data_IF_003028556280
#
_entry.id   IF_003028556280
#
_cell.length_a   1.000
_cell.length_b   1.000
_cell.length_c   1.000
_cell.angle_alpha   90.00
_cell.angle_beta   90.00
_cell.angle_gamma   90.00
#
_symmetry.space_group_name_H-M   'P 1'
#
loop_
_entity.id
_entity.type
_entity.pdbx_description
1 polymer ?
#
# COMPACT_ATOMS: atom_id res chain seq x y z
N UNK A 1 -7.47 18.55 7.51
CA UNK A 1 -6.56 18.58 6.72
C UNK A 1 -4.65 17.93 7.64
N UNK A 2 -4.17 19.11 7.81
CA UNK A 2 -2.79 19.03 8.44
C UNK A 2 -2.70 18.21 9.69
N UNK A 3 -4.25 18.38 10.65
CA UNK A 3 -4.18 17.82 12.10
C UNK A 3 -4.91 16.42 12.02
N UNK A 4 -5.54 15.95 10.70
CA UNK A 4 -5.81 14.31 10.47
C UNK A 4 -4.68 13.70 10.02
N UNK A 5 -3.78 14.55 9.04
CA UNK A 5 -2.65 13.95 8.90
C UNK A 5 -1.47 13.88 9.64
N UNK A 6 -1.06 14.51 10.83
CA UNK A 6 -0.72 14.25 12.37
C UNK A 6 -1.08 12.95 13.04
N UNK A 7 -2.62 13.01 13.28
CA UNK A 7 -3.51 12.04 13.80
C UNK A 7 -3.02 10.42 13.26
N UNK A 8 -2.68 10.46 11.88
CA UNK A 8 -2.81 9.36 11.56
C UNK A 8 -1.42 8.93 10.96
N UNK A 9 -0.22 9.94 11.14
CA UNK A 9 0.96 9.46 11.48
C UNK A 9 1.56 9.18 12.80
N UNK A 10 0.17 9.25 13.72
CA UNK A 10 0.65 9.04 15.35
C UNK A 10 0.19 7.48 15.69
N UNK A 11 -1.21 6.74 14.49
CA UNK A 11 -1.93 5.98 14.44
C UNK A 11 -1.18 4.86 14.05
N UNK A 12 -0.70 4.99 12.60
CA UNK A 12 0.19 4.67 11.92
C UNK A 12 2.12 4.01 12.19
N UNK A 13 2.32 4.78 13.73
CA UNK A 13 3.52 4.53 14.33
C UNK A 13 3.64 3.16 14.79
N UNK A 14 4.35 1.87 14.62
CA UNK A 14 4.86 0.82 15.08
C UNK A 14 5.67 1.30 15.90
N UNK A 15 5.53 -0.09 16.84
CA UNK A 15 6.60 0.56 18.38
C UNK A 15 8.09 0.27 17.98
N UNK A 16 8.69 0.05 16.83
CA UNK A 16 9.83 -0.62 16.60
C UNK A 16 9.93 -0.02 14.93
N UNK A 17 11.28 0.19 14.47
CA UNK A 17 11.61 0.45 13.11
C UNK A 17 11.46 -1.22 12.80
N UNK A 18 11.88 -1.16 11.91
CA UNK A 18 12.20 -2.64 10.67
C UNK A 18 13.29 -2.25 9.78
N UNK A 19 14.20 -2.93 9.31
CA UNK A 19 15.39 -2.89 8.48
C UNK A 19 14.69 -3.87 7.50
N UNK A 20 15.01 -3.07 6.19
CA UNK A 20 14.75 -3.75 4.99
C UNK A 20 14.99 -5.15 5.16
N UNK A 21 14.32 -6.24 4.29
CA UNK A 21 14.58 -7.25 4.05
C UNK A 21 15.93 -7.48 3.08
N UNK A 22 16.62 -8.43 2.94
CA UNK A 22 17.02 -9.12 2.09
C UNK A 22 16.83 -9.70 0.65
N UNK A 23 17.18 -10.09 -0.50
CA UNK A 23 16.76 -10.43 -1.46
C UNK A 23 15.90 -12.16 -1.12
N UNK A 24 16.61 -13.18 -0.29
CA UNK A 24 15.98 -14.33 -0.10
C UNK A 24 15.26 -14.24 0.83
N UNK A 25 14.73 -13.28 1.83
CA UNK A 25 13.72 -13.39 2.53
C UNK A 25 12.13 -13.28 1.86
N UNK A 26 12.43 -12.16 1.08
CA UNK A 26 11.36 -11.57 -0.54
C UNK A 26 10.42 -12.40 -0.41
N UNK A 27 11.37 -14.04 -1.44
CA UNK A 27 10.85 -14.09 -1.61
C UNK A 27 9.61 -15.50 -1.17
N UNK A 28 10.13 -15.98 0.07
CA UNK A 28 8.46 -16.31 1.24
C UNK A 28 6.96 -15.65 1.04
N UNK A 29 7.20 -14.44 0.92
CA UNK A 29 6.33 -13.91 0.90
C UNK A 29 5.24 -13.93 -0.61
N UNK A 30 6.25 -14.06 -1.88
CA UNK A 30 5.62 -14.16 -3.25
C UNK A 30 4.48 -14.98 -3.61
N UNK A 31 3.40 -14.72 -4.08
CA UNK A 31 2.39 -15.90 -4.22
C UNK A 31 2.89 -16.24 -5.69
N UNK A 32 3.20 -17.72 -5.50
CA UNK A 32 3.85 -18.28 -6.86
C UNK A 32 2.73 -18.93 -7.80
N UNK A 33 1.46 -18.85 -7.72
CA UNK A 33 0.46 -18.94 -8.76
C UNK A 33 0.01 -17.94 -9.31
N UNK A 34 -0.15 -16.94 -9.07
CA UNK A 34 -0.24 -15.40 -9.80
C UNK A 34 0.89 -15.54 -11.33
N UNK A 35 0.39 -14.55 -12.13
CA UNK A 35 1.19 -13.70 -13.46
C UNK A 35 2.74 -13.32 -12.67
N UNK A 36 3.47 -13.34 -13.73
CA UNK A 36 4.77 -12.88 -13.13
C UNK A 36 4.27 -10.98 -14.24
N UNK A 37 3.76 -10.91 -14.70
CA UNK A 37 3.46 -9.46 -14.90
C UNK A 37 4.65 -8.87 -16.47
N UNK A 38 4.41 -8.53 -17.02
CA UNK A 38 4.48 -7.74 -18.97
C UNK A 38 6.24 -8.23 -19.29
N UNK A 39 7.02 -8.18 -17.71
CA UNK A 39 8.25 -8.91 -17.88
C UNK A 39 8.66 -10.16 -18.08
N UNK A 40 7.56 -11.05 -17.81
CA UNK A 40 7.43 -12.52 -18.14
C UNK A 40 6.23 -13.17 -17.96
N UNK A 41 5.25 -12.60 -19.37
CA UNK A 41 4.41 -12.66 -20.37
C UNK A 41 3.93 -14.23 -20.26
N UNK A 42 2.62 -14.53 -19.70
CA UNK A 42 2.08 -15.55 -20.03
C UNK A 42 2.76 -16.18 -19.08
N UNK A 43 3.62 -16.04 -18.48
CA UNK A 43 4.11 -16.93 -17.31
C UNK A 43 3.60 -16.74 -15.43
N UNK A 44 3.33 -18.17 -14.88
CA UNK A 44 3.28 -17.91 -13.57
C UNK A 44 4.73 -17.43 -12.28
N UNK A 45 4.59 -16.66 -11.47
CA UNK A 45 5.53 -16.24 -10.63
C UNK A 45 6.47 -17.56 -10.74
N UNK A 46 5.64 -18.92 -10.09
CA UNK A 46 6.71 -19.82 -9.73
C UNK A 46 7.35 -20.88 -10.68
N UNK A 47 7.07 -20.44 -12.19
CA UNK A 47 7.56 -20.97 -13.55
C UNK A 47 8.99 -20.31 -13.60
N UNK A 48 8.86 -19.26 -13.17
CA UNK A 48 10.23 -17.84 -13.43
C UNK A 48 10.67 -17.37 -11.96
N UNK A 49 10.96 -17.95 -11.26
CA UNK A 49 11.51 -17.19 -10.27
C UNK A 49 12.76 -16.73 -9.92
N UNK A 50 13.97 -17.49 -10.72
CA UNK A 50 14.90 -17.15 -10.90
C UNK A 50 15.21 -16.43 -11.58
N UNK A 51 14.71 -15.66 -12.85
CA UNK A 51 15.05 -14.95 -13.91
C UNK A 51 14.04 -13.43 -13.07
N UNK A 52 12.86 -13.82 -12.35
CA UNK A 52 12.15 -12.41 -11.66
C UNK A 52 13.75 -12.11 -10.52
N UNK A 53 14.16 -12.86 -9.74
CA UNK A 53 15.00 -12.18 -8.62
C UNK A 53 16.26 -11.46 -9.42
N UNK A 54 16.65 -12.34 -10.75
CA UNK A 54 18.22 -11.56 -11.39
C UNK A 54 17.18 -10.44 -11.98
N UNK A 55 16.09 -10.01 -12.76
CA UNK A 55 15.45 -8.89 -12.95
C UNK A 55 15.60 -7.49 -11.85
N UNK A 56 14.94 -8.32 -10.97
CA UNK A 56 14.62 -7.76 -8.95
C UNK A 56 15.91 -7.11 -9.11
N UNK A 57 16.75 -7.86 -8.93
CA UNK A 57 18.13 -7.33 -8.16
C UNK A 57 18.49 -5.85 -9.14
N UNK A 58 18.92 -6.40 -10.53
CA UNK A 58 19.29 -5.37 -11.55
C UNK A 58 18.39 -4.22 -11.51
N UNK A 59 17.25 -4.59 -11.35
CA UNK A 59 16.48 -3.04 -11.15
C UNK A 59 16.76 -2.60 -9.86
N UNK A 60 16.65 -3.38 -8.47
CA UNK A 60 17.15 -2.54 -7.14
C UNK A 60 18.30 -1.87 -7.42
N UNK A 61 19.67 -2.43 -7.82
CA UNK A 61 20.90 -2.16 -8.10
C UNK A 61 20.73 -0.58 -8.90
N UNK A 62 19.83 -0.42 -9.48
CA UNK A 62 19.64 0.91 -10.41
C UNK A 62 19.23 1.89 -9.68
N UNK A 63 17.91 1.34 -8.93
CA UNK A 63 17.50 2.30 -7.89
C UNK A 63 18.01 2.69 -6.72
N UNK A 64 19.34 1.99 -6.40
CA UNK A 64 20.19 2.59 -5.82
C UNK A 64 20.84 3.85 -6.26
N UNK A 65 20.73 3.89 -7.49
CA UNK A 65 22.13 4.77 -7.94
C UNK A 65 22.99 4.82 -7.19
N UNK A 66 24.09 6.72 -7.11
CA UNK A 66 25.84 6.09 -6.16
C UNK A 66 25.17 6.44 -4.93
N UNK A 67 24.13 6.55 -4.50
CA UNK A 67 23.98 6.65 -3.11
C UNK A 67 24.39 8.43 -2.51
N UNK A 68 25.07 9.02 -3.08
CA UNK A 68 25.79 10.46 -2.89
C UNK A 68 24.42 11.38 -3.37
N UNK A 69 23.02 11.37 -3.87
CA UNK A 69 22.51 12.28 -4.07
C UNK A 69 20.92 10.85 -4.34
N UNK A 70 19.72 11.96 -3.92
CA UNK A 70 18.58 11.81 -3.78
C UNK A 70 17.94 11.03 -5.12
N UNK A 71 16.99 10.26 -5.21
CA UNK A 71 16.38 9.40 -6.80
C UNK A 71 16.21 10.50 -7.53
N UNK A 72 16.94 10.01 -9.09
CA UNK A 72 16.48 10.73 -9.95
C UNK A 72 16.09 9.74 -10.93
N UNK A 73 14.27 9.87 -11.14
CA UNK A 73 13.24 8.99 -12.09
C UNK A 73 14.05 9.35 -13.38
N UNK A 74 14.74 10.16 -13.69
CA UNK A 74 15.08 10.38 -15.49
C UNK A 74 15.94 9.29 -15.63
N UNK A 75 17.07 8.47 -14.88
CA UNK A 75 17.79 7.95 -15.10
C UNK A 75 17.19 6.15 -15.00
N UNK A 76 15.81 6.10 -14.45
CA UNK A 76 15.66 4.59 -14.62
C UNK A 76 14.43 4.40 -16.00
N UNK A 77 14.30 3.16 -16.12
CA UNK A 77 13.06 2.46 -16.95
C UNK A 77 12.45 1.58 -15.98
N UNK A 78 11.35 1.63 -15.64
CA UNK A 78 10.34 0.85 -15.19
C UNK A 78 9.39 -0.06 -16.15
N UNK A 79 9.36 -1.53 -15.55
CA UNK A 79 8.58 -2.24 -16.16
C UNK A 79 7.27 -2.01 -16.31
N UNK A 80 6.36 -2.10 -16.93
CA UNK A 80 5.06 -1.79 -17.10
C UNK A 80 4.17 -2.13 -16.37
N UNK A 81 2.95 -2.09 -15.65
CA UNK A 81 1.70 -3.01 -15.37
C UNK A 81 1.20 -3.11 -16.80
N UNK A 82 0.48 -4.47 -16.86
CA UNK A 82 -0.37 -4.91 -17.92
C UNK A 82 -2.15 -4.61 -17.17
N UNK A 83 -2.76 -4.17 -17.86
CA UNK A 83 -4.15 -3.70 -17.69
C UNK A 83 -4.89 -4.65 -17.80
N UNK A 84 -5.30 -5.38 -17.26
CA UNK A 84 -6.04 -6.53 -17.26
C UNK A 84 -7.79 -6.50 -16.82
N UNK A 85 -8.40 -7.91 -16.84
CA UNK A 85 -9.75 -7.63 -16.65
C UNK A 85 -9.98 -8.58 -15.82
N UNK A 86 -10.77 -8.55 -14.47
CA UNK A 86 -11.18 -9.21 -13.08
C UNK A 86 -12.68 -9.29 -13.80
N UNK A 87 -13.33 -10.67 -13.53
CA UNK A 87 -15.00 -10.67 -13.56
C UNK A 87 -15.19 -10.87 -12.30
N UNK A 88 -16.30 -10.57 -12.11
CA UNK A 88 -16.77 -10.97 -10.93
C UNK A 88 -18.50 -11.44 -11.09
N UNK A 89 -19.06 -11.75 -10.27
CA UNK A 89 -20.59 -12.70 -9.72
C UNK A 89 -20.80 -11.11 -9.74
N UNK A 90 -22.11 -11.62 -10.66
CA UNK A 90 -22.88 -10.06 -11.37
C UNK A 90 -24.24 -10.32 -11.71
N UNK A 91 -25.62 -9.94 -11.84
CA UNK A 91 -26.76 -9.89 -12.63
C UNK A 91 -26.24 -10.57 -14.14
N UNK A 92 -26.83 -10.83 -14.49
CA UNK A 92 -26.41 -11.20 -16.17
C UNK A 92 -26.68 -10.04 -17.20
N UNK A 93 -27.63 -9.24 -16.62
CA UNK A 93 -27.88 -7.47 -17.31
C UNK A 93 -26.85 -6.30 -16.91
N UNK A 94 -26.23 -7.17 -16.03
CA UNK A 94 -25.45 -6.21 -15.44
C UNK A 94 -23.68 -7.02 -14.93
N UNK A 95 -22.81 -6.89 -15.90
CA UNK A 95 -21.81 -7.88 -15.58
C UNK A 95 -20.82 -6.56 -15.41
N UNK A 96 -20.63 -7.16 -13.90
CA UNK A 96 -19.77 -6.55 -12.78
C UNK A 96 -18.24 -6.55 -13.40
N UNK A 97 -17.18 -5.78 -14.49
CA UNK A 97 -15.90 -5.75 -14.62
C UNK A 97 -14.76 -4.88 -13.86
N UNK A 98 -14.10 -5.33 -13.45
CA UNK A 98 -12.65 -4.05 -12.49
C UNK A 98 -11.55 -4.76 -13.35
N UNK A 99 -11.81 -3.40 -13.56
CA UNK A 99 -10.11 -3.34 -14.09
C UNK A 99 -9.02 -3.53 -13.25
N UNK A 100 -8.19 -4.02 -13.50
CA UNK A 100 -6.87 -4.87 -12.45
C UNK A 100 -5.58 -4.75 -13.52
N UNK A 101 -4.74 -4.14 -12.57
CA UNK A 101 -3.03 -3.99 -12.80
C UNK A 101 -2.21 -5.00 -12.63
N UNK A 102 -2.21 -5.77 -13.87
CA UNK A 102 -1.33 -6.90 -13.35
C UNK A 102 0.20 -6.27 -13.00
N UNK A 103 0.72 -6.27 -11.82
CA UNK A 103 2.07 -5.85 -11.35
C UNK A 103 3.06 -6.19 -11.92
N UNK A 104 4.54 -6.03 -12.35
CA UNK A 104 5.78 -6.69 -12.25
C UNK A 104 6.22 -7.75 -11.28
N UNK A 105 6.37 -8.85 -11.51
CA UNK A 105 7.01 -9.64 -10.35
C UNK A 105 8.02 -9.13 -9.84
N UNK A 106 9.20 -8.45 -10.64
CA UNK A 106 10.60 -8.18 -10.25
C UNK A 106 9.93 -6.56 -9.56
N UNK A 107 9.12 -5.75 -9.38
CA UNK A 107 8.64 -5.17 -8.96
C UNK A 107 8.23 -5.05 -7.19
N UNK A 108 7.49 -6.11 -7.46
CA UNK A 108 7.09 -6.63 -6.02
C UNK A 108 8.08 -7.35 -5.53
N UNK A 109 9.41 -7.75 -5.92
CA UNK A 109 10.10 -8.23 -5.15
C UNK A 109 10.71 -6.87 -4.51
N UNK A 110 11.13 -5.61 -5.05
CA UNK A 110 11.51 -4.85 -4.84
C UNK A 110 10.51 -4.31 -3.37
N UNK A 111 9.65 -4.07 -4.19
CA UNK A 111 8.37 -3.58 -2.71
C UNK A 111 8.84 -4.77 -1.75
N UNK A 112 8.62 -5.81 -1.26
CA UNK A 112 9.08 -6.85 -0.76
C UNK A 112 10.14 -6.78 0.62
N UNK A 113 11.22 -5.59 -0.02
CA UNK A 113 12.00 -5.13 1.13
C UNK A 113 11.53 -4.58 2.21
N UNK A 114 10.41 -4.03 1.99
CA UNK A 114 9.67 -3.01 2.95
C UNK A 114 8.09 -3.73 3.56
N UNK A 115 7.41 -4.11 2.58
CA UNK A 115 5.68 -3.93 2.92
C UNK A 115 5.52 -5.40 3.61
N UNK A 116 6.01 -6.56 3.24
CA UNK A 116 5.16 -7.45 4.46
C UNK A 116 4.95 -7.85 5.44
N UNK A 117 6.11 -7.53 5.61
CA UNK A 117 6.88 -7.32 7.45
C UNK A 117 5.88 -6.33 8.07
N UNK A 118 6.19 -4.57 7.11
CA UNK A 118 5.51 -3.57 8.13
C UNK A 118 3.56 -4.36 8.09
N UNK A 119 3.45 -4.94 7.04
CA UNK A 119 1.80 -5.03 6.64
C UNK A 119 1.67 -6.52 8.23
N UNK A 120 2.18 -7.00 7.94
CA UNK A 120 2.39 -8.19 9.23
C UNK A 120 2.31 -7.44 10.47
N UNK A 121 3.04 -6.55 10.74
CA UNK A 121 3.55 -6.48 12.42
C UNK A 121 1.72 -4.90 12.48
N UNK A 122 1.20 -4.60 11.25
CA UNK A 122 -0.33 -3.47 11.54
C UNK A 122 -1.45 -4.50 11.39
N UNK A 123 -1.01 -5.83 10.94
CA UNK A 123 -2.47 -6.58 11.35
C UNK A 123 -2.34 -7.56 12.87
N UNK A 124 -0.85 -7.53 13.53
CA UNK A 124 -0.34 -8.00 14.45
C UNK A 124 -0.50 -7.19 15.97
N UNK A 125 -0.49 -5.60 15.66
CA UNK A 125 -0.75 -4.71 16.68
C UNK A 125 -2.33 -4.36 16.95
N UNK A 126 -2.31 -4.96 17.83
CA UNK A 126 -3.95 -4.71 18.97
C UNK A 126 -4.54 -3.20 18.66
N UNK A 127 -2.98 -2.38 18.62
CA UNK A 127 -3.60 -0.21 18.76
C UNK A 127 -3.33 -0.43 17.42
N UNK A 128 -3.20 -0.76 16.09
CA UNK A 128 -3.03 -0.84 15.04
C UNK A 128 -4.27 0.09 14.51
N UNK A 129 -4.63 1.01 13.94
CA UNK A 129 -6.03 1.07 13.24
C UNK A 129 -6.18 0.14 12.01
N UNK A 130 -5.36 -0.57 11.64
CA UNK A 130 -6.09 -1.16 10.55
C UNK A 130 -6.47 -2.76 11.33
N UNK A 131 -7.84 -3.34 10.65
CA UNK A 131 -7.97 -4.37 11.09
C UNK A 131 -7.39 -5.79 11.12
N UNK A 132 -7.20 -6.39 12.07
CA UNK A 132 -6.53 -7.37 12.24
C UNK A 132 -7.49 -8.63 12.15
N UNK A 133 -7.11 -9.50 11.49
CA UNK A 133 -8.05 -10.85 11.03
C UNK A 133 -8.74 -11.30 11.76
N UNK A 134 -9.51 -10.72 12.77
CA UNK A 134 -10.83 -11.11 13.68
C UNK A 134 -11.63 -11.33 12.71
N UNK A 135 -12.50 -12.14 13.18
CA UNK A 135 -13.98 -12.49 12.09
C UNK A 135 -14.46 -11.19 12.17
N UNK A 136 -15.41 -10.99 11.03
CA UNK A 136 -16.39 -9.95 10.82
C UNK A 136 -17.57 -9.79 12.37
N UNK A 137 -17.47 -10.55 12.58
CA UNK A 137 -18.72 -11.49 13.15
C UNK A 137 -18.27 -10.84 14.57
N UNK A 138 -17.18 -11.43 15.45
CA UNK A 138 -16.68 -10.98 16.37
C UNK A 138 -16.63 -9.40 17.00
N UNK A 139 -15.53 -8.68 15.52
CA UNK A 139 -15.59 -7.45 15.69
C UNK A 139 -16.93 -6.52 15.66
N UNK A 140 -17.66 -6.94 15.16
CA UNK A 140 -18.89 -6.46 15.42
C UNK A 140 -19.75 -6.52 16.62
N UNK A 141 -19.65 -7.50 16.98
CA UNK A 141 -19.86 -7.63 18.62
C UNK A 141 -19.19 -7.11 19.51
N UNK A 142 -18.15 -6.90 19.32
CA UNK A 142 -17.08 -6.27 20.34
C UNK A 142 -17.85 -4.82 20.04
N UNK A 143 -17.95 -4.42 19.28
CA UNK A 143 -18.06 -2.94 19.09
C UNK A 143 -19.41 -2.67 19.39
N UNK A 144 -20.45 -3.52 18.82
CA UNK A 144 -21.72 -2.73 19.85
C UNK A 144 -21.96 -3.15 21.03
N UNK A 145 -21.33 -4.13 21.90
CA UNK A 145 -21.23 -3.72 23.17
C UNK A 145 -20.75 -2.80 23.76
N UNK A 146 -19.79 -2.23 23.18
CA UNK A 146 -19.31 -1.04 23.65
C UNK A 146 -19.68 0.11 23.39
N UNK A 147 -20.42 0.41 22.58
CA UNK A 147 -21.54 1.84 22.14
C UNK A 147 -21.96 2.27 23.60
N UNK A 148 -21.80 3.62 23.70
CA UNK A 148 -22.47 4.49 24.46
C UNK A 148 -23.58 5.13 24.15
N UNK A 149 -24.42 5.55 25.00
CA UNK A 149 -25.71 6.25 24.73
C UNK A 149 -25.51 7.30 24.01
N UNK A 150 -26.28 7.68 22.64
CA UNK A 150 -26.57 8.51 21.56
C UNK A 150 -24.87 7.93 20.78
N UNK A 151 -24.63 6.99 20.79
CA UNK A 151 -23.42 6.66 19.63
C UNK A 151 -24.04 5.54 18.96
N UNK A 152 -23.99 5.49 17.40
CA UNK A 152 -23.80 5.12 16.32
C UNK A 152 -22.73 4.57 15.79
N UNK A 153 -22.53 3.23 15.15
CA UNK A 153 -21.59 2.96 14.53
C UNK A 153 -21.79 3.01 13.00
N UNK A 154 -20.95 3.49 12.65
CA UNK A 154 -20.47 4.26 11.03
C UNK A 154 -19.74 3.16 10.26
N UNK A 155 -19.86 2.23 9.41
CA UNK A 155 -19.62 1.52 8.15
C UNK A 155 -19.96 2.50 7.08
N UNK A 156 -18.48 2.84 6.24
CA UNK A 156 -18.10 3.93 4.86
C UNK A 156 -17.20 2.64 4.22
N UNK A 157 -18.07 2.65 2.57
CA UNK A 157 -17.21 2.54 1.55
C UNK A 157 -17.31 3.39 0.59
N UNK A 158 -16.01 3.56 0.35
CA UNK A 158 -16.41 4.83 -0.90
C UNK A 158 -16.02 4.06 -2.43
N UNK A 159 -17.03 4.73 -3.06
CA UNK A 159 -17.49 4.47 -4.30
C UNK A 159 -15.69 5.02 -4.96
N UNK A 160 -15.40 3.43 -5.97
CA UNK A 160 -14.04 3.95 -7.23
C UNK A 160 -12.67 4.86 -5.80
N UNK A 161 -12.75 3.92 -5.04
CA UNK A 161 -11.51 4.79 -3.95
C UNK A 161 -10.33 5.02 -4.78
N UNK A 162 -9.60 3.41 -5.17
CA UNK A 162 -8.23 3.37 -5.73
C UNK A 162 -7.68 3.91 -6.81
N UNK A 163 -9.19 4.84 -7.49
CA UNK A 163 -9.04 5.37 -8.86
C UNK A 163 -9.13 7.13 -8.61
N UNK A 164 -9.16 7.11 -7.61
CA UNK A 164 -10.20 8.73 -7.25
C UNK A 164 -8.75 8.94 -6.39
N UNK A 165 -7.27 8.44 -5.67
CA UNK A 165 -6.57 9.55 -4.31
C UNK A 165 -5.21 9.91 -5.45
N UNK A 166 -5.45 11.25 -5.23
CA UNK A 166 -4.35 11.81 -5.62
C UNK A 166 -3.20 11.40 -5.34
N UNK A 167 -2.12 11.95 -6.12
CA UNK A 167 -0.74 11.63 -5.87
C UNK A 167 -0.28 12.44 -4.54
N UNK A 168 -0.73 13.40 -3.95
CA UNK A 168 -0.06 14.49 -3.41
C UNK A 168 -0.41 13.42 -1.73
N UNK A 169 -1.88 13.25 -1.59
CA UNK A 169 -1.98 11.99 -0.62
C UNK A 169 -1.46 10.78 -0.47
N UNK A 170 -1.53 9.97 -1.91
CA UNK A 170 -0.57 9.07 -1.26
C UNK A 170 0.79 9.05 -1.28
N UNK A 171 1.84 10.82 -1.66
CA UNK A 171 2.79 10.85 -1.22
C UNK A 171 2.89 10.74 0.62
N UNK A 172 1.84 11.90 0.66
CA UNK A 172 1.79 12.12 2.67
C UNK A 172 1.82 10.26 3.49
N UNK A 173 0.85 9.23 2.45
CA UNK A 173 0.55 8.43 3.09
C UNK A 173 2.02 7.20 3.38
N UNK A 174 2.71 7.53 1.91
CA UNK A 174 4.19 6.86 2.17
C UNK A 174 4.92 7.38 3.24
N UNK A 175 5.07 8.73 3.27
CA UNK A 175 5.50 9.33 4.24
C UNK A 175 5.61 9.16 5.77
N UNK A 176 4.20 8.98 5.81
CA UNK A 176 4.13 8.33 7.55
C UNK A 176 4.20 7.27 7.66
N UNK A 177 4.00 6.19 6.26
CA UNK A 177 4.38 5.07 6.74
C UNK A 177 6.09 4.61 6.86
N UNK A 178 7.15 5.66 6.23
CA UNK A 178 8.35 5.52 6.25
C UNK A 178 8.72 5.56 7.20
N UNK A 179 8.18 6.28 8.29
CA UNK A 179 8.80 6.63 9.57
C UNK A 179 9.52 5.77 10.64
N UNK A 180 8.17 3.73 10.09
CA UNK A 180 8.58 2.76 10.82
C UNK A 180 9.86 2.08 10.06
N UNK A 181 10.62 2.57 9.11
CA UNK A 181 11.71 2.18 8.34
C UNK A 181 12.92 2.39 9.23
N UNK A 182 13.63 1.31 9.48
CA UNK A 182 15.26 1.51 10.09
C UNK A 182 16.49 1.78 9.11
N UNK A 183 16.99 3.07 9.08
CA UNK A 183 17.91 3.54 7.52
C UNK A 183 19.33 3.20 8.14
N UNK A 184 19.65 2.71 9.10
CA UNK A 184 20.82 3.10 9.91
C UNK A 184 21.61 1.53 10.09
N UNK A 185 20.64 0.77 9.89
CA UNK A 185 21.36 -0.75 10.25
C UNK A 185 20.91 -1.22 8.94
N UNK A 186 21.81 -2.60 8.59
CA UNK A 186 21.10 -3.71 7.55
C UNK A 186 21.75 -4.96 8.25
N UNK A 187 20.68 -6.00 8.08
CA UNK A 187 21.37 -7.05 8.62
C UNK A 187 21.76 -7.12 10.34
N UNK A 188 21.00 -6.18 10.99
CA UNK A 188 21.57 -5.89 12.40
C UNK A 188 23.12 -5.48 12.32
N UNK A 189 23.73 -4.66 11.49
CA UNK A 189 24.66 -4.43 11.54
C UNK A 189 24.68 -2.51 10.54
N UNK A 190 25.74 -1.67 11.45
CA UNK A 190 25.54 -0.52 11.02
C UNK A 190 26.31 -0.17 9.73
N UNK A 191 24.83 0.25 8.88
CA UNK A 191 25.43 1.25 7.30
C UNK A 191 26.03 2.51 7.56
N UNK A 192 26.70 2.91 6.43
CA UNK A 192 27.39 4.34 6.34
C UNK A 192 26.35 5.32 5.44
N UNK A 193 26.69 6.34 5.49
CA UNK A 193 25.64 7.41 5.25
C UNK A 193 25.09 7.06 3.32
N UNK A 194 26.17 6.52 2.85
CA UNK A 194 26.15 6.35 1.06
C UNK A 194 24.76 5.04 0.75
N UNK A 195 24.80 4.02 1.71
CA UNK A 195 24.73 3.03 1.96
C UNK A 195 22.98 2.93 2.47
N UNK A 196 22.83 3.84 3.16
CA UNK A 196 21.48 4.56 4.10
C UNK A 196 21.04 5.11 2.92
N UNK A 197 21.68 5.74 2.07
CA UNK A 197 20.87 6.69 1.25
C UNK A 197 20.66 5.65 -0.29
N UNK A 198 21.40 4.98 -0.81
CA UNK A 198 20.89 3.60 -1.39
C UNK A 198 19.72 3.12 -1.34
N UNK A 199 19.33 2.92 0.30
CA UNK A 199 18.16 2.08 0.66
C UNK A 199 17.12 3.23 0.66
N UNK A 200 16.99 4.68 0.77
CA UNK A 200 16.57 5.50 0.79
C UNK A 200 15.63 6.08 -0.95
N UNK A 201 17.20 5.87 -1.89
CA UNK A 201 16.79 5.87 -3.27
C UNK A 201 15.65 4.74 -3.45
N UNK A 202 15.73 3.51 -3.01
CA UNK A 202 15.02 2.53 -3.50
C UNK A 202 13.50 2.62 -2.90
N UNK A 203 13.85 3.30 -1.74
CA UNK A 203 12.29 3.47 -1.54
C UNK A 203 11.59 4.75 -1.88
N UNK A 204 12.31 5.87 -2.34
CA UNK A 204 11.92 7.17 -3.37
C UNK A 204 11.46 6.67 -4.91
N UNK A 205 12.05 5.46 -5.21
CA UNK A 205 11.85 4.97 -6.66
C UNK A 205 10.91 4.08 -6.55
N UNK A 206 10.52 3.59 -5.68
CA UNK A 206 9.16 2.48 -5.64
C UNK A 206 7.89 3.82 -5.36
N UNK A 207 8.26 4.40 -4.52
CA UNK A 207 7.01 5.97 -4.14
C UNK A 207 6.52 6.29 -5.32
N UNK A 208 8.02 6.66 -6.24
CA UNK A 208 7.48 7.39 -7.18
C UNK A 208 6.69 6.35 -8.71
N UNK A 209 7.03 5.02 -9.08
CA UNK A 209 6.54 3.96 -9.26
C UNK A 209 5.28 3.93 -9.07
N UNK A 210 5.10 3.51 -7.95
CA UNK A 210 3.74 3.54 -7.31
C UNK A 210 2.71 4.61 -7.89
N UNK A 211 3.20 5.46 -8.00
CA UNK A 211 2.58 7.22 -8.58
C UNK A 211 2.25 6.88 -10.26
N UNK A 212 3.19 6.97 -10.32
CA UNK A 212 3.52 7.12 -12.15
C UNK A 212 3.75 5.99 -12.69
N UNK A 213 2.97 4.44 -12.46
CA UNK A 213 3.23 3.47 -13.17
C UNK A 213 2.69 3.75 -14.75
N UNK A 214 3.92 3.00 -15.07
CA UNK A 214 3.37 2.72 -17.04
C UNK A 214 3.04 1.91 -16.85
N UNK A 215 2.07 1.48 -17.94
CA UNK A 215 0.63 0.65 -18.18
C UNK A 215 0.41 -0.01 -19.61
N UNK A 216 0.73 -0.80 -19.90
CA UNK A 216 0.60 -1.33 -20.94
C UNK A 216 -0.76 -2.00 -21.57
N UNK A 217 -1.45 -1.38 -22.34
CA UNK A 217 -2.68 -2.00 -22.78
C UNK A 217 -2.59 -3.10 -24.00
N UNK A 218 -3.77 -4.15 -23.40
CA UNK A 218 -3.87 -4.83 -24.62
C UNK A 218 -3.54 -4.77 -26.24
N UNK A 219 -4.04 -3.54 -26.44
CA UNK A 219 -3.70 -2.86 -28.09
C UNK A 219 -2.31 -2.52 -28.36
N UNK A 220 -1.64 -2.73 -27.38
CA UNK A 220 -0.22 -2.25 -27.33
C UNK A 220 0.54 -1.09 -26.92
N UNK A 221 -0.94 0.25 -26.76
CA UNK A 221 -0.57 1.54 -26.69
C UNK A 221 0.17 1.18 -24.87
N UNK A 222 0.89 2.50 -24.83
CA UNK A 222 1.38 2.83 -23.41
C UNK A 222 0.85 3.81 -22.23
N UNK A 223 0.30 3.95 -21.36
CA UNK A 223 -0.28 5.09 -20.59
C UNK A 223 0.56 5.28 -19.54
N UNK A 224 1.10 6.37 -18.99
CA UNK A 224 1.42 6.58 -17.25
C UNK A 224 0.17 6.86 -16.42
N UNK A 225 0.01 6.27 -15.54
CA UNK A 225 -0.90 7.21 -14.29
C UNK A 225 -0.08 7.94 -13.65
N UNK A 226 -0.65 9.04 -12.93
CA UNK A 226 -0.22 10.16 -12.21
C UNK A 226 -1.33 10.13 -10.63
N UNK A 227 -2.04 9.22 -10.74
CA UNK A 227 -2.84 9.29 -9.37
C UNK A 227 -3.71 8.25 -9.23
N UNK A 228 -4.23 7.49 -8.22
CA UNK A 228 -4.85 6.70 -8.29
C UNK A 228 -3.96 5.37 -7.44
N UNK A 229 -4.52 4.27 -6.88
CA UNK A 229 -3.24 3.40 -5.98
C UNK A 229 -3.56 2.09 -6.84
N UNK A 230 -2.65 1.20 -7.18
CA UNK A 230 -2.20 -0.08 -8.52
C UNK A 230 -2.84 -1.03 -7.41
N UNK A 231 -3.60 -1.70 -7.99
CA UNK A 231 -4.48 -3.16 -7.31
C UNK A 231 -3.35 -3.71 -7.08
N UNK A 232 -2.24 -4.31 -7.98
CA UNK A 232 -1.38 -5.51 -7.92
C UNK A 232 -0.37 -5.03 -6.80
N UNK A 233 0.09 -3.41 -6.15
CA UNK A 233 1.20 -3.88 -5.42
C UNK A 233 0.67 -4.12 -3.94
N UNK A 234 1.77 -4.58 -3.60
CA UNK A 234 2.24 -4.96 -1.73
C UNK A 234 1.66 -3.82 -1.19
N UNK A 235 1.86 -2.56 -1.59
CA UNK A 235 1.22 -1.31 -0.18
C UNK A 235 -0.06 -0.81 -0.91
N UNK A 236 -0.76 -1.53 -1.79
CA UNK A 236 -2.31 -0.83 -2.14
C UNK A 236 -2.99 -1.08 -0.50
N UNK A 237 -3.44 -1.95 -0.03
CA UNK A 237 -4.03 -2.26 1.50
C UNK A 237 -3.66 -1.13 2.40
N UNK A 238 -2.10 -1.26 2.68
CA UNK A 238 -1.91 -0.03 3.71
C UNK A 238 -1.98 1.39 3.11
N UNK A 239 -1.56 2.01 1.78
CA UNK A 239 -1.79 3.22 1.53
C UNK A 239 -2.86 3.18 1.65
N UNK A 240 -4.46 2.76 0.71
CA UNK A 240 -5.89 3.17 0.94
C UNK A 240 -6.14 2.78 2.39
N UNK A 241 -5.83 2.29 3.39
CA UNK A 241 -5.80 2.20 4.67
C UNK A 241 -5.48 4.11 5.51
N UNK A 242 -4.50 4.59 5.50
CA UNK A 242 -3.73 5.56 5.33
C UNK A 242 -4.68 6.49 5.12
N UNK A 243 -5.12 6.71 3.81
CA UNK A 243 -5.65 7.40 3.38
C UNK A 243 -6.81 7.64 3.64
N UNK A 244 -7.56 6.00 3.90
CA UNK A 244 -9.08 6.31 4.29
C UNK A 244 -9.05 7.23 5.94
N UNK A 245 -8.49 6.31 6.94
CA UNK A 245 -8.21 6.98 8.01
C UNK A 245 -7.67 8.80 8.43
N UNK A 246 -6.78 9.37 7.49
CA UNK A 246 -6.73 10.69 7.06
C UNK A 246 -7.98 11.41 6.68
N UNK A 247 -8.80 10.63 5.67
CA UNK A 247 -10.27 11.30 5.01
C UNK A 247 -11.27 11.31 6.14
N UNK A 248 -11.51 10.22 6.57
CA UNK A 248 -12.76 10.05 8.00
C UNK A 248 -12.53 11.03 8.92
N UNK A 249 -11.40 10.79 9.51
CA UNK A 249 -10.82 11.83 10.76
C UNK A 249 -11.09 13.66 10.10
N UNK A 250 -10.77 13.84 8.98
CA UNK A 250 -10.82 15.14 8.28
C UNK A 250 -12.46 15.68 8.19
N UNK A 251 -12.91 14.41 7.46
CA UNK A 251 -14.88 14.34 7.21
C UNK A 251 -15.51 14.97 8.97
N UNK A 252 -14.83 14.05 9.97
CA UNK A 252 -15.35 14.25 11.35
C UNK A 252 -14.93 15.39 11.86
N UNK A 253 -13.45 16.20 11.20
CA UNK A 253 -13.09 17.63 11.65
C UNK A 253 -14.11 18.03 11.38
N UNK A 254 -13.67 18.15 9.72
CA UNK A 254 -14.94 19.36 9.15
C UNK A 254 -16.47 19.54 9.99
N UNK A 255 -16.98 18.42 10.50
CA UNK A 255 -18.75 18.80 10.55
C UNK A 255 -18.56 18.59 12.64
N UNK A 256 -17.22 18.90 12.85
CA UNK A 256 -16.89 18.93 14.48
C UNK A 256 -17.78 17.39 15.79
N UNK A 257 -17.74 16.61 14.92
CA UNK A 257 -18.08 15.75 15.03
C UNK A 257 -16.79 14.64 15.99
N UNK A 258 -16.81 13.82 17.25
CA UNK A 258 -15.79 13.26 17.40
C UNK A 258 -16.17 11.53 16.83
N UNK A 259 -15.20 11.58 16.64
CA UNK A 259 -15.41 9.88 15.96
C UNK A 259 -14.50 8.90 17.02
N UNK A 260 -14.69 7.59 17.45
CA UNK A 260 -14.19 6.94 18.24
C UNK A 260 -13.86 5.47 17.96
N UNK A 261 -12.78 4.73 18.20
CA UNK A 261 -11.86 3.17 17.57
C UNK A 261 -12.30 3.46 15.90
N UNK A 262 -11.64 4.33 15.04
CA UNK A 262 -11.50 4.21 13.85
C UNK A 262 -10.80 3.15 13.43
N UNK A 263 -11.41 2.09 12.69
CA UNK A 263 -10.50 0.63 12.18
C UNK A 263 -10.94 1.31 10.69
N UNK A 264 -9.96 0.83 9.56
CA UNK A 264 -9.55 0.95 8.59
C UNK A 264 -9.00 -0.58 7.28
N UNK A 265 -9.54 -0.90 6.27
CA UNK A 265 -8.70 -1.79 5.91
C UNK A 265 -8.77 -1.87 4.20
N UNK A 266 -8.07 -0.95 3.61
CA UNK A 266 -7.95 -0.28 2.25
C UNK A 266 -8.98 0.91 2.05
N UNK A 267 -10.26 1.14 1.87
CA UNK A 267 -11.02 1.44 1.25
C UNK A 267 -12.36 1.39 2.30
N UNK A 268 -12.39 0.51 2.80
CA UNK A 268 -13.52 0.28 3.94
C UNK A 268 -12.97 0.73 5.53
N UNK A 269 -14.08 1.25 6.14
CA UNK A 269 -13.59 1.90 7.50
C UNK A 269 -15.01 1.59 8.46
N UNK A 270 -14.61 1.51 9.23
CA UNK A 270 -15.98 1.39 10.51
C UNK A 270 -15.01 2.49 11.89
N UNK A 271 -16.06 2.93 12.52
CA UNK A 271 -16.23 3.74 13.56
C UNK A 271 -17.35 3.69 14.43
N UNK A 272 -17.20 4.60 15.57
CA UNK A 272 -18.24 5.48 16.24
C UNK A 272 -18.39 6.52 16.23
N UNK A 273 -19.58 7.23 16.27
CA UNK A 273 -19.89 8.56 16.48
C UNK A 273 -21.07 9.10 17.33
N UNK A 274 -21.48 10.51 17.57
CA UNK A 274 -22.46 10.67 17.81
C UNK A 274 -23.86 10.78 16.48
N UNK A 275 -24.65 10.67 16.55
CA UNK A 275 -25.94 10.53 15.68
C UNK A 275 -25.57 11.37 14.64
N UNK A 276 -25.45 12.90 14.88
CA UNK A 276 -24.89 13.88 13.81
C UNK A 276 -23.66 13.78 12.72
N UNK A 277 -22.90 11.92 12.02
CA UNK A 277 -22.09 12.25 11.02
C UNK A 277 -22.97 11.76 10.00
N UNK A 278 -22.59 12.83 9.57
CA UNK A 278 -23.27 12.98 7.87
C UNK A 278 -22.31 12.49 6.76
N UNK A 279 -22.72 11.85 5.22
CA UNK A 279 -21.55 11.42 4.09
C UNK A 279 -21.73 11.84 3.31
#
# INVERSE_FOLDING_TARGET
MRRSIAKAKKAFKLPYKREPLDWHEVGQFLRRDTSAGSTFMGAKKGDCMEEIYHEARWLGHRMKQDGKRSFNPSRMRFPPCLAGQRGGMSEIDEPKTRLVWVYPAEMLVVEGFYAPLMYRDFMNDPLSPMLNGKSAQRLFTEWCCKLREGETLYGIDFSSFDTKVPAWLIRVAFDILRQNIEWTTFEGKPVDKVESQKWRNVWDAMVWYFINTPILMPDGRMFRKYRGVPSGSWWTQMIDSVVNHILIDYLADCQEVEIRNLKVLGDDSAFRANDQFDL
#
